data_IF_852924998859
#
_entry.id   IF_852924998859
#
_cell.length_a   1.000
_cell.length_b   1.000
_cell.length_c   1.000
_cell.angle_alpha   90.00
_cell.angle_beta   90.00
_cell.angle_gamma   90.00
#
_symmetry.space_group_name_H-M   'P 1'
#
loop_
_entity.id
_entity.type
_entity.pdbx_description
1 polymer ?
#
# COMPACT_ATOMS: atom_id res chain seq x y z
N UNK A 1 -52.09 -13.23 11.14
CA UNK A 1 -51.91 -12.43 10.36
C UNK A 1 -50.59 -11.52 10.67
N UNK A 2 -50.83 -11.73 12.19
CA UNK A 2 -49.75 -10.61 12.73
C UNK A 2 -48.71 -10.87 11.91
N UNK A 3 -47.75 -12.24 11.91
CA UNK A 3 -46.62 -12.68 11.71
C UNK A 3 -45.85 -11.85 10.29
N UNK A 4 -47.18 -11.74 9.33
CA UNK A 4 -47.16 -11.72 7.63
C UNK A 4 -46.64 -9.89 7.86
N UNK A 5 -47.29 -8.93 8.82
CA UNK A 5 -46.71 -7.98 8.53
C UNK A 5 -45.91 -7.15 9.56
N UNK A 6 -45.15 -8.29 10.57
CA UNK A 6 -44.06 -8.02 10.97
C UNK A 6 -42.70 -8.39 9.94
N UNK A 7 -43.26 -9.37 9.02
CA UNK A 7 -42.00 -9.72 7.98
C UNK A 7 -41.96 -8.78 7.05
N UNK A 8 -43.08 -8.45 6.93
CA UNK A 8 -42.92 -6.89 5.62
C UNK A 8 -42.11 -5.69 5.86
N UNK A 9 -42.87 -5.11 7.65
CA UNK A 9 -42.06 -4.24 8.16
C UNK A 9 -40.35 -4.09 8.27
N UNK A 10 -39.74 -5.69 8.52
CA UNK A 10 -38.89 -6.12 8.22
C UNK A 10 -38.09 -5.54 7.20
N UNK A 11 -38.97 -6.67 6.36
CA UNK A 11 -38.31 -6.71 4.67
C UNK A 11 -37.96 -4.79 4.29
N UNK A 12 -38.65 -4.04 4.92
CA UNK A 12 -39.01 -2.57 3.83
C UNK A 12 -38.24 -1.81 4.96
N UNK A 13 -38.02 -2.08 6.41
CA UNK A 13 -36.64 -1.39 6.96
C UNK A 13 -34.85 -1.91 6.40
N UNK A 14 -35.42 -3.29 6.03
CA UNK A 14 -33.85 -3.49 5.61
C UNK A 14 -33.66 -3.11 4.05
N UNK A 15 -34.93 -3.00 3.31
CA UNK A 15 -34.49 -2.56 1.83
C UNK A 15 -34.44 -0.89 2.16
N UNK A 16 -34.52 -0.06 3.82
CA UNK A 16 -34.92 1.07 3.40
C UNK A 16 -33.29 1.66 4.02
N UNK A 17 -32.96 0.49 4.70
CA UNK A 17 -31.42 0.17 5.17
C UNK A 17 -30.60 0.19 4.05
N UNK A 18 -30.63 -0.49 3.22
CA UNK A 18 -29.75 -0.76 1.74
C UNK A 18 -29.68 0.48 0.79
N UNK A 19 -31.05 1.01 0.54
CA UNK A 19 -31.00 2.20 -0.42
C UNK A 19 -30.60 3.36 0.54
N UNK A 20 -30.28 3.69 1.77
CA UNK A 20 -30.05 4.67 2.18
C UNK A 20 -27.90 4.41 2.54
N UNK A 21 -27.36 3.12 2.56
CA UNK A 21 -26.02 3.13 2.26
C UNK A 21 -25.66 3.25 0.85
N UNK A 22 -26.03 2.51 0.04
CA UNK A 22 -26.15 2.54 -1.57
C UNK A 22 -25.79 3.75 -1.49
N UNK A 23 -26.46 5.05 -1.22
CA UNK A 23 -26.07 6.48 -1.47
C UNK A 23 -24.24 7.54 -1.28
N UNK A 24 -23.88 6.62 -0.70
CA UNK A 24 -23.08 6.43 0.68
C UNK A 24 -21.44 6.45 0.09
N UNK A 25 -21.81 5.66 -1.98
CA UNK A 25 -20.76 5.64 -2.82
C UNK A 25 -21.06 6.02 -4.47
N UNK A 26 -20.07 6.56 -5.14
CA UNK A 26 -20.14 6.85 -6.15
C UNK A 26 -19.51 6.58 -7.08
N UNK A 27 -19.61 4.82 -7.47
CA UNK A 27 -18.54 4.32 -8.37
C UNK A 27 -18.64 4.44 -9.73
N UNK A 28 -17.67 4.46 -10.10
CA UNK A 28 -17.65 4.50 -12.24
C UNK A 28 -17.43 2.71 -12.73
N UNK A 29 -17.75 3.20 -13.56
CA UNK A 29 -17.88 1.34 -14.19
C UNK A 29 -16.81 0.89 -14.50
N UNK A 30 -16.17 -0.17 -14.44
CA UNK A 30 -14.61 0.03 -15.12
C UNK A 30 -14.77 -2.09 -15.28
N UNK A 31 -13.98 -2.06 -16.52
CA UNK A 31 -13.95 -3.41 -16.83
C UNK A 31 -12.56 -3.90 -16.97
N UNK A 32 -11.53 -4.62 -15.94
CA UNK A 32 -10.93 -5.14 -16.33
C UNK A 32 -10.32 -6.37 -17.02
N UNK A 33 -8.73 -6.03 -17.57
CA UNK A 33 -9.02 -7.36 -18.47
C UNK A 33 -9.13 -8.48 -17.86
N UNK A 34 -9.21 -9.24 -18.79
CA UNK A 34 -8.94 -11.22 -17.94
C UNK A 34 -8.00 -11.30 -17.43
N UNK A 35 -7.93 -11.90 -15.97
CA UNK A 35 -7.24 -12.27 -15.14
C UNK A 35 -6.07 -12.80 -15.33
N UNK A 36 -4.74 -12.44 -15.36
CA UNK A 36 -3.78 -13.75 -16.02
C UNK A 36 -3.33 -14.65 -15.21
N UNK A 37 -3.41 -15.66 -16.08
CA UNK A 37 -3.01 -17.33 -15.30
C UNK A 37 -1.79 -17.61 -14.65
N UNK A 38 -1.77 -18.04 -13.30
CA UNK A 38 -0.32 -18.24 -12.78
C UNK A 38 0.95 -19.37 -13.83
N UNK A 39 1.38 -18.86 -14.67
CA UNK A 39 2.24 -20.16 -15.21
C UNK A 39 3.37 -19.51 -15.17
N UNK A 40 4.59 -19.92 -16.08
CA UNK A 40 6.22 -19.55 -16.35
C UNK A 40 6.64 -18.69 -15.02
N UNK A 41 7.20 -17.94 -14.75
CA UNK A 41 7.94 -17.04 -14.23
C UNK A 41 6.72 -16.42 -12.58
N UNK A 42 5.23 -16.90 -13.15
CA UNK A 42 4.26 -16.74 -11.99
C UNK A 42 3.46 -18.04 -11.98
N UNK A 43 4.23 -18.85 -12.10
CA UNK A 43 3.81 -20.53 -11.29
C UNK A 43 3.71 -20.68 -10.20
N UNK A 44 2.78 -20.92 -9.05
CA UNK A 44 2.67 -21.24 -8.29
C UNK A 44 3.66 -21.77 -7.38
N UNK A 45 4.27 -21.24 -6.19
CA UNK A 45 4.88 -22.28 -5.16
C UNK A 45 4.75 -21.81 -3.83
N UNK A 46 5.49 -22.37 -3.19
CA UNK A 46 5.32 -22.30 -1.24
C UNK A 46 6.52 -21.73 -0.81
N UNK A 47 7.36 -21.02 -1.39
CA UNK A 47 8.45 -20.11 -1.33
C UNK A 47 7.86 -19.45 0.04
N UNK A 48 7.21 -18.60 0.42
CA UNK A 48 6.46 -17.59 1.71
C UNK A 48 6.10 -18.13 2.01
N UNK A 49 5.82 -19.73 2.41
CA UNK A 49 5.39 -20.46 3.42
C UNK A 49 6.63 -21.30 4.27
N UNK A 50 7.65 -20.33 3.98
CA UNK A 50 9.21 -20.66 5.14
C UNK A 50 9.22 -19.13 5.55
N UNK A 51 8.62 -18.50 5.76
CA UNK A 51 9.11 -17.44 6.60
C UNK A 51 9.38 -16.97 7.83
N UNK A 52 10.53 -16.74 8.05
CA UNK A 52 10.62 -16.45 9.11
C UNK A 52 9.55 -15.46 10.20
N UNK A 53 9.69 -15.34 11.29
CA UNK A 53 8.82 -14.43 12.01
C UNK A 53 9.10 -13.49 13.08
N UNK A 54 9.63 -12.30 12.70
CA UNK A 54 9.94 -11.45 13.68
C UNK A 54 8.96 -10.39 13.98
N UNK A 55 8.52 -10.89 15.29
CA UNK A 55 7.61 -10.59 15.88
C UNK A 55 7.20 -9.16 16.44
N UNK A 56 6.14 -8.61 16.35
CA UNK A 56 6.28 -6.98 16.75
C UNK A 56 5.79 -7.29 18.00
N UNK A 57 5.19 -7.50 18.56
CA UNK A 57 4.76 -7.71 20.48
C UNK A 57 3.53 -7.49 20.16
N UNK A 58 2.80 -6.81 21.06
CA UNK A 58 1.28 -6.36 20.97
C UNK A 58 1.21 -5.40 19.89
N UNK A 59 1.35 -5.32 18.81
CA UNK A 59 1.34 -4.40 17.44
C UNK A 59 1.45 -5.55 16.41
N UNK A 60 0.76 -4.31 15.18
CA UNK A 60 -0.05 -5.11 13.83
C UNK A 60 0.56 -4.31 12.98
N UNK A 61 1.12 -4.27 11.81
CA UNK A 61 1.06 -3.66 10.71
C UNK A 61 2.57 -3.81 10.29
N UNK A 62 3.35 -2.88 10.17
CA UNK A 62 4.69 -2.82 9.35
C UNK A 62 4.11 -2.88 7.91
N UNK A 63 3.48 -1.64 7.65
CA UNK A 63 3.10 -1.40 6.42
C UNK A 63 4.48 -1.22 5.12
N UNK A 64 5.30 -0.30 5.76
CA UNK A 64 6.60 -0.10 5.50
C UNK A 64 7.61 -0.69 6.06
N UNK A 65 8.75 -0.76 5.76
CA UNK A 65 10.03 -1.24 6.27
C UNK A 65 11.40 -0.58 6.13
N UNK A 66 12.07 -0.13 6.69
CA UNK A 66 13.23 0.89 6.36
C UNK A 66 14.18 0.17 7.71
N UNK A 67 15.64 0.28 7.22
CA UNK A 67 16.53 -0.15 8.53
C UNK A 67 17.75 0.82 8.35
N UNK A 68 18.21 1.39 9.58
CA UNK A 68 19.53 2.40 9.47
C UNK A 68 20.65 2.06 9.16
N UNK A 69 21.51 2.93 8.93
CA UNK A 69 23.00 2.17 8.83
C UNK A 69 23.17 0.90 10.01
N UNK A 70 23.22 1.13 11.43
CA UNK A 70 23.12 0.03 12.16
C UNK A 70 22.68 -1.06 12.32
N UNK A 71 21.47 -1.37 11.03
CA UNK A 71 20.96 -2.26 11.13
C UNK A 71 19.77 -2.47 11.91
N UNK A 72 19.18 -1.42 13.05
CA UNK A 72 17.97 -1.23 13.43
C UNK A 72 16.82 -1.45 12.10
N UNK A 73 16.05 -1.85 12.06
CA UNK A 73 14.49 -2.10 11.71
C UNK A 73 13.19 -0.58 12.15
N UNK A 74 13.42 -0.21 11.37
CA UNK A 74 11.57 0.98 11.56
C UNK A 74 10.77 0.56 11.00
N UNK A 75 9.65 0.53 11.87
CA UNK A 75 7.86 0.44 10.64
C UNK A 75 7.15 0.98 11.50
N UNK A 76 6.21 1.06 10.64
CA UNK A 76 4.76 2.04 11.12
C UNK A 76 3.83 1.05 11.72
N UNK A 77 3.17 0.45 12.76
CA UNK A 77 2.20 -0.12 13.65
C UNK A 77 1.39 0.56 13.91
N UNK A 78 0.05 -0.14 14.23
CA UNK A 78 -0.98 0.18 15.25
C UNK A 78 -1.51 -0.74 16.18
N UNK A 79 -2.57 -0.67 17.07
CA UNK A 79 -2.59 -1.13 18.26
C UNK A 79 -3.85 -2.59 18.07
N UNK A 80 -4.07 -2.56 16.51
CA UNK A 80 -4.85 -3.83 17.00
C UNK A 80 -5.50 -3.83 15.55
N UNK A 81 -5.87 -4.96 15.11
CA UNK A 81 -6.36 -5.18 13.18
C UNK A 81 -7.39 -4.30 13.33
N UNK A 82 -7.51 -3.89 12.21
CA UNK A 82 -8.54 -2.77 11.07
C UNK A 82 -8.46 -1.43 12.38
N UNK A 83 -7.55 -1.37 13.26
CA UNK A 83 -8.10 0.01 14.18
C UNK A 83 -5.95 0.65 14.16
N UNK A 84 -6.51 2.10 12.70
CA UNK A 84 -5.69 2.86 12.45
C UNK A 84 -5.46 4.15 13.04
N UNK A 85 -5.81 4.08 14.55
CA UNK A 85 -6.37 5.17 15.26
C UNK A 85 -5.29 5.73 16.41
N UNK A 86 -4.11 4.63 16.49
CA UNK A 86 -3.01 5.06 17.72
C UNK A 86 -1.63 4.15 17.24
N UNK A 87 -0.94 4.59 15.85
CA UNK A 87 -0.31 4.13 15.14
C UNK A 87 1.07 4.90 15.87
N UNK A 88 2.39 4.12 15.86
CA UNK A 88 3.11 4.20 16.30
C UNK A 88 4.50 3.80 15.14
N UNK A 89 5.44 4.54 15.22
CA UNK A 89 6.79 3.75 14.45
C UNK A 89 7.64 3.20 15.70
N UNK A 90 7.68 2.01 15.35
CA UNK A 90 8.81 0.80 15.93
C UNK A 90 10.10 0.72 15.38
N UNK A 91 11.14 0.55 16.33
CA UNK A 91 12.73 0.22 16.33
C UNK A 91 12.41 -1.01 16.78
N UNK A 92 13.12 -2.09 15.59
CA UNK A 92 13.45 -3.19 16.39
C UNK A 92 15.57 -3.15 16.02
N UNK A 93 16.00 -3.57 17.14
CA UNK A 93 17.77 -3.70 16.82
C UNK A 93 17.50 -4.86 15.79
N UNK A 94 19.32 -5.40 16.01
CA UNK A 94 19.57 -6.87 15.19
C UNK A 94 19.21 -7.83 16.37
N UNK A 95 19.10 -7.84 17.48
CA UNK A 95 18.99 -8.05 18.62
C UNK A 95 17.27 -8.70 19.12
N UNK A 96 16.48 -8.22 18.48
CA UNK A 96 15.08 -8.58 18.08
C UNK A 96 14.61 -7.75 19.43
N UNK A 97 15.15 -6.48 20.09
CA UNK A 97 14.55 -5.68 21.16
C UNK A 97 14.01 -4.90 20.29
N UNK A 98 12.18 -4.13 20.54
CA UNK A 98 11.59 -3.37 19.85
C UNK A 98 11.73 -2.36 21.38
N UNK A 99 11.84 -1.26 20.85
CA UNK A 99 11.09 0.09 21.25
C UNK A 99 10.13 1.01 20.86
N UNK A 100 9.58 1.97 20.60
CA UNK A 100 8.60 2.81 20.54
C UNK A 100 9.56 3.98 20.06
N UNK A 101 10.16 3.85 18.52
CA UNK A 101 10.81 4.81 18.71
C UNK A 101 9.68 6.48 18.14
N UNK A 102 8.97 6.28 17.89
CA UNK A 102 7.90 7.47 18.03
C UNK A 102 6.19 7.39 18.01
N UNK A 103 5.56 7.96 18.71
CA UNK A 103 4.25 8.01 19.07
C UNK A 103 3.36 8.69 18.15
N UNK A 104 2.87 8.38 17.08
CA UNK A 104 2.54 9.26 15.50
C UNK A 104 0.89 9.63 16.16
N UNK A 105 0.39 8.96 16.84
CA UNK A 105 -1.04 9.06 17.10
C UNK A 105 -2.03 8.51 16.09
N UNK A 106 -1.50 8.17 14.82
CA UNK A 106 -2.25 7.91 13.82
C UNK A 106 -1.49 6.82 12.57
N UNK A 107 -2.06 6.17 11.89
CA UNK A 107 -1.35 5.56 11.06
C UNK A 107 0.12 6.30 10.53
N UNK A 108 1.31 5.26 10.30
CA UNK A 108 2.69 6.02 9.49
C UNK A 108 2.41 5.05 8.26
N UNK A 109 2.38 5.23 7.52
CA UNK A 109 2.46 4.12 6.33
C UNK A 109 3.85 3.94 5.42
N UNK A 110 4.42 5.56 4.89
CA UNK A 110 5.40 5.04 3.67
C UNK A 110 6.92 5.85 5.03
N UNK A 111 7.95 5.01 5.11
CA UNK A 111 9.20 5.81 5.72
C UNK A 111 10.20 5.63 4.92
N UNK A 112 11.13 6.58 5.18
CA UNK A 112 12.59 6.56 4.57
C UNK A 112 13.81 7.57 5.74
N UNK A 113 14.68 7.13 5.88
CA UNK A 113 15.57 8.27 6.20
C UNK A 113 16.22 9.05 5.03
N UNK A 114 16.86 10.42 5.18
CA UNK A 114 17.23 11.36 5.07
C UNK A 114 18.71 11.32 5.12
N UNK A 115 19.88 11.75 4.06
CA UNK A 115 21.39 11.84 4.37
C UNK A 115 21.52 12.66 5.72
N UNK A 116 20.61 12.86 6.25
CA UNK A 116 21.11 13.45 8.01
C UNK A 116 20.60 12.64 8.88
N UNK A 117 20.38 11.39 8.43
CA UNK A 117 19.33 10.49 9.43
C UNK A 117 18.61 10.90 10.14
N UNK A 118 17.63 12.05 9.35
CA UNK A 118 16.06 11.83 9.82
C UNK A 118 15.28 11.04 9.29
N UNK A 119 14.47 10.38 10.37
CA UNK A 119 12.98 9.64 9.80
C UNK A 119 12.11 10.45 9.04
N UNK A 120 12.18 10.40 7.87
CA UNK A 120 10.98 11.03 7.31
C UNK A 120 9.71 10.07 7.11
N UNK A 121 8.34 10.51 7.48
CA UNK A 121 7.40 9.66 7.78
C UNK A 121 6.17 10.04 6.89
N UNK A 122 5.05 9.46 6.58
CA UNK A 122 4.24 9.59 6.39
C UNK A 122 2.91 9.61 7.54
N UNK A 123 2.65 10.19 7.92
CA UNK A 123 1.66 10.34 8.80
C UNK A 123 0.29 10.82 8.71
N UNK A 124 -1.02 9.81 8.74
CA UNK A 124 -2.37 10.26 8.25
C UNK A 124 -2.79 11.68 8.83
N UNK A 125 -1.98 12.18 9.87
CA UNK A 125 -2.75 12.99 11.31
C UNK A 125 -1.72 14.19 10.08
N UNK A 126 -0.64 13.81 10.68
CA UNK A 126 -0.11 15.00 10.01
C UNK A 126 0.47 15.36 8.85
N UNK A 127 0.56 14.48 7.53
CA UNK A 127 1.21 14.43 5.99
C UNK A 127 2.73 14.14 6.66
N UNK A 128 3.25 14.63 5.60
CA UNK A 128 4.52 14.37 5.62
C UNK A 128 5.51 15.23 6.36
N UNK A 129 5.99 13.79 7.58
CA UNK A 129 6.70 14.72 8.39
C UNK A 129 8.21 14.25 8.43
N UNK A 130 9.57 15.04 8.82
CA UNK A 130 10.42 14.22 9.26
C UNK A 130 11.20 14.61 10.89
N UNK A 131 11.74 13.60 11.69
CA UNK A 131 11.87 13.23 12.14
C UNK A 131 13.50 12.80 13.25
N UNK A 132 14.35 13.86 13.89
CA UNK A 132 15.12 13.79 13.73
C UNK A 132 16.07 12.57 14.59
N UNK A 133 16.87 12.13 14.73
CA UNK A 133 17.68 11.27 15.84
C UNK A 133 17.21 11.74 17.09
N UNK A 134 16.99 12.96 17.73
CA UNK A 134 16.68 13.21 19.19
C UNK A 134 14.82 13.34 19.12
N UNK A 135 14.18 12.68 18.10
CA UNK A 135 13.13 12.52 18.21
C UNK A 135 12.13 13.69 18.09
N UNK A 136 12.82 15.10 17.48
CA UNK A 136 12.46 16.17 17.22
C UNK A 136 11.60 15.91 15.82
N UNK A 137 10.27 16.69 15.98
CA UNK A 137 9.35 16.60 14.79
C UNK A 137 9.17 17.68 13.90
N UNK A 138 9.61 17.54 12.91
CA UNK A 138 8.84 18.59 11.88
C UNK A 138 7.71 18.32 10.35
N UNK A 139 6.59 19.13 10.85
CA UNK A 139 5.75 18.81 9.92
C UNK A 139 6.52 19.35 8.41
N UNK A 140 6.47 18.85 7.30
CA UNK A 140 7.39 19.43 5.81
C UNK A 140 6.00 20.07 4.98
N UNK A 141 5.09 18.92 4.77
CA UNK A 141 3.92 19.40 4.13
C UNK A 141 2.20 18.36 4.38
N UNK A 142 1.59 18.99 4.72
CA UNK A 142 0.38 18.62 5.48
C UNK A 142 -0.76 18.73 3.67
N UNK A 143 -0.71 19.72 3.11
CA UNK A 143 -0.94 20.00 1.81
C UNK A 143 -0.19 20.07 0.60
N UNK A 144 -1.46 19.49 -0.33
CA UNK A 144 -0.78 19.06 -1.89
C UNK A 144 -0.87 21.05 -2.34
N UNK A 145 0.08 21.69 -3.46
CA UNK A 145 -0.17 22.69 -3.66
C UNK A 145 -1.54 23.67 -4.67
N UNK A 146 -2.32 22.67 -4.33
CA UNK A 146 -3.46 23.20 -4.87
C UNK A 146 -4.35 23.55 -3.48
N UNK A 147 -4.03 23.00 -2.12
CA UNK A 147 -4.44 23.02 -1.20
C UNK A 147 -5.37 22.29 -0.48
N UNK A 148 -5.48 21.12 -0.82
CA UNK A 148 -5.90 19.83 -0.62
C UNK A 148 -5.11 19.09 0.31
N UNK A 149 -6.28 19.13 1.43
CA UNK A 149 -5.03 17.84 2.83
C UNK A 149 -4.78 16.72 2.52
N UNK A 150 -3.76 15.92 2.75
CA UNK A 150 -2.72 14.39 2.71
C UNK A 150 -3.59 13.68 3.31
N UNK A 151 -4.71 12.86 3.40
CA UNK A 151 -5.71 12.26 4.73
C UNK A 151 -5.41 10.93 4.59
N UNK A 152 -4.71 10.65 3.15
CA UNK A 152 -4.31 9.38 3.26
C UNK A 152 -2.92 9.35 2.32
N UNK A 153 -1.56 9.70 2.87
CA UNK A 153 -0.37 9.34 2.43
C UNK A 153 0.25 8.30 2.70
N UNK A 154 0.91 7.79 1.68
CA UNK A 154 0.98 6.24 1.50
C UNK A 154 2.38 5.77 1.13
N UNK A 155 2.97 5.69 -0.16
CA UNK A 155 4.01 5.32 -0.12
C UNK A 155 5.52 6.38 -0.53
N UNK A 156 6.55 6.32 0.17
CA UNK A 156 7.69 7.24 -0.38
C UNK A 156 8.81 7.10 -0.97
N UNK A 157 9.48 7.67 -1.46
CA UNK A 157 11.23 7.53 -1.73
C UNK A 157 11.44 8.70 -1.73
N UNK A 158 12.96 8.95 -1.52
CA UNK A 158 13.99 10.19 -1.82
C UNK A 158 15.06 9.94 -2.89
N UNK A 159 14.91 10.46 -3.42
CA UNK A 159 16.50 10.88 -4.53
C UNK A 159 17.87 11.70 -4.04
N UNK A 160 18.55 11.27 -4.76
CA UNK A 160 20.09 11.81 -4.33
C UNK A 160 20.35 13.72 -4.37
N UNK A 161 19.08 14.00 -4.86
CA UNK A 161 19.09 15.55 -4.22
C UNK A 161 18.63 15.36 -3.16
N UNK A 162 17.71 14.62 -2.30
CA UNK A 162 16.91 14.30 -1.29
C UNK A 162 15.38 15.14 -1.65
N UNK A 163 15.02 15.54 -2.95
CA UNK A 163 13.48 15.49 -3.03
C UNK A 163 12.66 13.98 -2.74
N UNK A 164 11.79 14.96 -2.28
CA UNK A 164 10.96 13.30 -1.38
C UNK A 164 9.90 13.05 -2.40
N UNK A 165 9.45 12.04 -2.71
CA UNK A 165 8.53 11.92 -3.63
C UNK A 165 7.72 10.48 -2.88
N UNK A 166 6.25 11.27 -2.45
CA UNK A 166 4.60 10.48 -2.08
C UNK A 166 3.79 10.34 -3.20
N UNK A 167 3.46 9.41 -2.64
CA UNK A 167 1.20 8.74 -2.57
C UNK A 167 0.64 9.47 -1.93
N UNK A 168 -0.74 10.36 -2.51
CA UNK A 168 -1.38 9.82 -1.29
C UNK A 168 -2.93 9.59 -2.16
N UNK A 169 -3.28 8.29 -1.53
CA UNK A 169 -4.21 7.38 -1.94
C UNK A 169 -5.43 8.01 -2.15
N UNK A 170 -6.20 9.20 -1.39
CA UNK A 170 -7.04 9.86 -1.44
C UNK A 170 -7.09 11.12 -0.64
N UNK A 171 -7.76 11.97 -1.12
CA UNK A 171 -8.42 13.14 -0.30
C UNK A 171 -9.83 13.13 0.18
N UNK A 172 -10.99 12.36 0.10
CA UNK A 172 -12.00 12.17 0.93
C UNK A 172 -12.39 12.03 2.31
N UNK A 173 -11.47 11.52 3.10
CA UNK A 173 -11.55 11.08 4.24
C UNK A 173 -10.33 10.12 4.86
N UNK A 174 -10.16 10.10 6.12
CA UNK A 174 -9.69 9.39 6.74
C UNK A 174 -9.11 7.86 6.43
N UNK A 175 -8.46 7.64 6.33
CA UNK A 175 -8.53 5.90 6.26
C UNK A 175 -9.19 4.92 7.35
N UNK A 176 -9.98 4.18 7.02
CA UNK A 176 -10.10 2.78 7.73
C UNK A 176 -10.67 2.03 7.16
N UNK A 177 -11.33 0.38 7.52
CA UNK A 177 -11.38 -0.52 6.77
C UNK A 177 -12.72 -0.45 5.67
N UNK A 178 -14.11 0.51 6.30
CA UNK A 178 -14.85 0.72 5.94
C UNK A 178 -14.85 1.81 4.59
N UNK A 179 -13.38 2.63 4.69
CA UNK A 179 -13.40 3.60 3.46
C UNK A 179 -12.26 3.14 2.20
N UNK A 180 -11.45 1.87 2.74
CA UNK A 180 -10.69 1.57 2.14
C UNK A 180 -11.77 0.27 1.19
N UNK A 181 -12.27 -0.12 1.31
CA UNK A 181 -13.13 -0.90 0.77
C UNK A 181 -14.41 0.18 -0.47
N UNK A 182 -14.72 0.99 0.10
CA UNK A 182 -15.13 2.21 -0.61
C UNK A 182 -14.11 2.70 -1.70
N UNK A 183 -13.24 2.81 -1.71
CA UNK A 183 -12.11 3.15 -2.36
C UNK A 183 -12.28 1.83 -3.58
N UNK A 184 -11.80 0.52 -3.03
CA UNK A 184 -12.41 -0.24 -4.27
C UNK A 184 -13.15 -0.58 -5.15
N UNK A 185 -14.21 -0.36 -4.25
CA UNK A 185 -15.48 -0.70 -5.33
C UNK A 185 -16.12 0.89 -6.27
N UNK A 186 -15.27 1.80 -5.70
CA UNK A 186 -15.70 3.31 -6.46
C UNK A 186 -15.12 3.44 -7.64
N UNK A 187 -13.35 2.61 -7.78
CA UNK A 187 -12.78 2.81 -8.78
C UNK A 187 -12.68 4.54 -9.11
N UNK A 188 -12.33 5.39 -8.38
CA UNK A 188 -12.13 6.90 -8.74
C UNK A 188 -11.17 7.26 -8.31
N UNK A 189 -10.81 7.87 -9.43
CA UNK A 189 -9.27 9.23 -9.95
C UNK A 189 -9.37 10.16 -8.08
N UNK A 190 -8.92 9.20 -7.10
CA UNK A 190 -8.85 10.46 -5.90
C UNK A 190 -7.67 10.71 -5.30
N UNK A 191 -6.71 10.07 -5.63
CA UNK A 191 -5.10 10.76 -5.10
C UNK A 191 -4.17 11.30 -5.91
N UNK A 192 -2.81 11.18 -5.86
CA UNK A 192 -2.07 11.82 -6.88
C UNK A 192 -0.58 11.63 -6.06
N UNK A 193 0.45 11.55 -7.10
CA UNK A 193 1.83 11.53 -6.81
C UNK A 193 2.54 13.06 -6.44
N UNK A 194 3.52 13.30 -5.94
CA UNK A 194 4.17 14.44 -5.33
C UNK A 194 5.08 14.68 -5.43
N UNK A 195 5.89 15.98 -5.18
CA UNK A 195 7.41 16.01 -5.16
C UNK A 195 7.34 16.98 -3.84
N UNK A 196 8.00 16.69 -3.20
CA UNK A 196 8.65 17.85 -1.84
C UNK A 196 9.87 18.14 -2.44
N UNK A 197 10.16 19.43 -2.06
CA UNK A 197 11.67 19.97 -2.59
C UNK A 197 12.17 20.60 -1.10
N UNK A 198 12.98 19.88 -0.23
CA UNK A 198 13.29 20.77 0.99
C UNK A 198 14.38 21.46 0.73
N UNK A 199 15.15 22.11 -0.27
CA UNK A 199 15.67 23.33 -0.45
C UNK A 199 14.78 24.53 -0.44
N UNK A 200 13.62 24.52 -1.37
CA UNK A 200 12.58 25.48 -1.21
C UNK A 200 11.17 25.32 -0.56
N UNK A 201 10.99 23.97 0.05
CA UNK A 201 10.00 23.26 0.58
C UNK A 201 8.45 23.45 0.42
N UNK A 202 8.98 23.45 -1.11
CA UNK A 202 7.69 23.86 -1.98
C UNK A 202 7.66 22.00 -2.26
N UNK A 203 5.61 22.09 -2.73
CA UNK A 203 4.54 20.99 -2.94
C UNK A 203 4.67 21.06 -4.47
N UNK A 204 4.99 19.99 -5.13
CA UNK A 204 4.57 19.97 -6.62
C UNK A 204 3.81 18.76 -6.99
N UNK A 205 2.54 18.73 -7.09
CA UNK A 205 1.54 17.76 -7.93
C UNK A 205 2.71 17.47 -9.33
N UNK A 206 3.02 16.20 -9.19
CA UNK A 206 3.49 15.16 -10.52
C UNK A 206 2.25 14.80 -11.24
N UNK A 207 1.47 13.72 -10.91
CA UNK A 207 0.25 13.05 -11.18
C UNK A 207 -0.96 13.55 -10.04
N UNK A 208 -2.25 14.21 -11.11
CA UNK A 208 -3.39 14.09 -10.05
C UNK A 208 -4.36 13.30 -10.52
N UNK A 209 -5.02 12.66 -9.65
CA UNK A 209 -6.21 11.36 -10.30
C UNK A 209 -5.57 10.06 -10.01
N UNK A 210 -5.04 9.82 -9.17
CA UNK A 210 -4.73 7.95 -9.18
C UNK A 210 -5.68 7.35 -8.79
N UNK A 211 -5.62 6.18 -9.15
CA UNK A 211 -6.25 5.13 -8.27
C UNK A 211 -5.85 4.16 -7.41
N UNK A 212 -6.05 4.64 -6.35
CA UNK A 212 -5.54 4.20 -4.91
C UNK A 212 -4.10 3.77 -5.22
N UNK A 213 -3.29 5.25 -4.87
CA UNK A 213 -1.90 5.49 -5.49
C UNK A 213 -1.24 5.17 -4.18
N UNK A 214 -0.04 4.41 -4.04
CA UNK A 214 0.46 3.58 -2.88
C UNK A 214 1.85 3.46 -3.12
N UNK A 215 2.55 2.09 -3.05
CA UNK A 215 3.97 2.38 -3.27
C UNK A 215 4.56 3.78 -4.24
N UNK A 216 6.14 3.80 -4.33
CA UNK A 216 6.41 4.75 -4.69
C UNK A 216 7.87 4.53 -4.95
N UNK A 217 8.38 4.17 -5.96
CA UNK A 217 10.12 4.40 -6.29
C UNK A 217 10.78 5.20 -7.30
N UNK A 218 12.12 5.48 -6.88
CA UNK A 218 12.87 6.34 -7.37
C UNK A 218 13.85 5.03 -8.30
N UNK A 219 13.98 5.25 -9.69
CA UNK A 219 15.04 4.65 -10.41
C UNK A 219 15.71 4.83 -10.09
N UNK A 220 17.14 3.53 -10.74
CA UNK A 220 18.46 3.55 -10.37
C UNK A 220 19.27 4.91 -10.72
N UNK A 221 19.00 5.24 -11.72
CA UNK A 221 19.80 6.05 -12.43
C UNK A 221 18.73 7.39 -12.15
N UNK A 222 17.53 7.62 -11.59
CA UNK A 222 16.86 8.47 -11.29
C UNK A 222 16.53 9.34 -12.75
N UNK A 223 16.01 8.24 -13.37
CA UNK A 223 15.31 8.70 -14.59
C UNK A 223 13.77 8.67 -14.71
N UNK A 224 13.07 8.35 -13.77
CA UNK A 224 11.39 7.91 -13.82
C UNK A 224 11.30 7.69 -11.99
N UNK A 225 10.27 7.54 -12.26
CA UNK A 225 9.62 6.88 -10.62
C UNK A 225 8.46 5.62 -11.22
N UNK A 226 8.43 4.79 -10.30
CA UNK A 226 7.54 3.75 -10.74
C UNK A 226 6.47 4.00 -9.59
N UNK A 227 5.05 3.76 -9.87
CA UNK A 227 4.21 4.07 -8.29
C UNK A 227 3.08 3.27 -8.72
N UNK A 228 2.83 2.57 -7.61
CA UNK A 228 1.78 1.72 -7.47
C UNK A 228 0.46 2.21 -7.59
N UNK A 229 -0.49 1.69 -8.55
CA UNK A 229 -2.07 2.03 -8.33
C UNK A 229 -2.83 0.55 -7.96
N UNK A 230 -3.27 0.26 -7.34
CA UNK A 230 -3.45 -0.64 -6.13
C UNK A 230 -5.10 -1.47 -6.98
N UNK A 231 -6.11 -0.72 -6.76
CA UNK A 231 -7.22 -0.74 -7.69
C UNK A 231 -7.36 -1.21 -8.98
N UNK A 232 -6.15 -0.45 -10.44
CA UNK A 232 -6.07 -0.87 -11.13
C UNK A 232 -5.36 -2.11 -11.55
N UNK A 233 -4.37 -2.60 -10.50
CA UNK A 233 -3.73 -3.62 -11.03
C UNK A 233 -2.47 -3.40 -11.81
N UNK A 234 -2.06 -2.55 -11.87
CA UNK A 234 -1.23 -1.55 -12.19
C UNK A 234 -0.02 -0.70 -11.92
N UNK A 235 1.47 -0.59 -12.39
CA UNK A 235 2.26 0.02 -12.34
C UNK A 235 2.24 1.12 -13.00
N UNK A 236 2.23 2.46 -13.15
CA UNK A 236 2.45 3.84 -13.26
C UNK A 236 4.14 3.99 -13.65
N UNK A 237 4.95 4.20 -14.77
CA UNK A 237 6.28 4.96 -15.22
C UNK A 237 6.03 6.70 -15.39
N UNK A 238 6.26 7.69 -14.36
CA UNK A 238 6.53 9.25 -14.31
C UNK A 238 7.93 9.24 -14.46
N UNK A 239 8.40 9.99 -16.02
CA UNK A 239 9.76 10.37 -16.13
C UNK A 239 10.11 11.89 -15.72
N UNK A 240 10.97 11.47 -15.10
CA UNK A 240 12.10 12.51 -14.43
C UNK A 240 12.70 13.39 -15.01
N UNK A 241 13.49 13.07 -15.81
CA UNK A 241 14.70 13.02 -17.07
C UNK A 241 14.39 12.96 -18.62
N UNK A 242 15.00 13.94 -19.27
CA UNK A 242 14.89 13.15 -20.35
C UNK A 242 13.69 14.16 -21.87
N UNK A 243 13.70 13.60 -22.42
CA UNK A 243 12.66 14.04 -23.73
C UNK A 243 11.08 13.92 -22.92
N UNK A 244 10.71 12.88 -22.35
CA UNK A 244 9.79 12.63 -21.98
C UNK A 244 9.90 12.80 -20.33
N UNK A 245 10.46 13.74 -19.59
CA UNK A 245 10.44 15.07 -18.36
C UNK A 245 8.99 15.17 -18.30
N UNK A 246 8.07 14.57 -17.39
CA UNK A 246 6.86 14.95 -17.14
C UNK A 246 5.54 14.51 -17.63
N UNK A 247 6.05 13.50 -18.48
CA UNK A 247 5.03 12.46 -19.00
C UNK A 247 4.64 11.15 -18.31
N UNK A 248 3.52 10.48 -17.84
CA UNK A 248 3.00 9.43 -17.13
C UNK A 248 3.06 8.27 -18.44
N UNK A 249 3.39 7.29 -18.36
CA UNK A 249 2.75 6.14 -19.16
C UNK A 249 2.57 4.75 -17.93
N UNK A 250 2.03 4.12 -18.91
CA UNK A 250 1.79 2.55 -18.26
C UNK A 250 2.99 1.56 -18.09
N UNK A 251 3.57 1.35 -16.76
CA UNK A 251 4.94 0.32 -16.81
C UNK A 251 4.40 -0.53 -16.83
N UNK A 252 3.53 -1.67 -15.80
CA UNK A 252 3.39 -3.12 -16.58
C UNK A 252 1.70 -2.52 -15.87
N UNK A 253 1.00 -3.54 -16.18
CA UNK A 253 -0.68 -3.33 -16.22
C UNK A 253 -1.56 -5.21 -16.35
N UNK A 254 -2.61 -5.32 -15.67
CA UNK A 254 -3.15 -6.75 -15.91
C UNK A 254 -1.93 -7.48 -14.76
N UNK A 255 -2.10 -6.85 -13.55
CA UNK A 255 -1.26 -7.26 -12.41
C UNK A 255 -1.99 -8.71 -11.93
N UNK A 256 -1.70 -10.02 -11.26
CA UNK A 256 -2.39 -10.96 -10.53
C UNK A 256 -3.16 -10.99 -9.57
N UNK A 257 -2.47 -9.63 -8.81
CA UNK A 257 -3.61 -9.26 -7.16
C UNK A 257 -3.43 -7.41 -7.05
N UNK A 258 -3.36 -7.16 -6.20
CA UNK A 258 -3.65 -6.04 -5.77
C UNK A 258 -2.21 -5.52 -5.16
N UNK A 259 -1.27 -4.94 -6.09
CA UNK A 259 -0.25 -4.46 -5.85
C UNK A 259 -0.33 -2.96 -4.65
N UNK A 260 1.10 -2.77 -3.99
CA UNK A 260 0.89 -2.85 -2.63
C UNK A 260 2.15 -1.61 -2.63
N UNK A 261 3.32 -2.60 -1.85
CA UNK A 261 4.45 -1.47 -1.59
C UNK A 261 5.78 -2.30 -3.09
N UNK A 262 6.42 -1.17 -3.14
CA UNK A 262 7.39 -1.00 -4.16
C UNK A 262 9.25 -0.81 -3.39
N UNK A 263 9.57 -1.48 -4.08
CA UNK A 263 11.30 -1.10 -3.67
C UNK A 263 12.18 -1.40 -4.25
N UNK A 264 13.48 -0.76 -4.44
CA UNK A 264 14.56 -0.68 -5.42
C UNK A 264 15.02 -2.00 -4.72
N UNK A 265 15.91 -2.84 -5.81
CA UNK A 265 16.97 -3.56 -5.35
C UNK A 265 18.65 -2.74 -6.03
N UNK A 266 20.10 -2.94 -5.07
CA UNK A 266 21.17 -2.46 -5.75
C UNK A 266 21.41 -2.78 -6.87
N UNK A 267 20.88 -3.41 -7.88
CA UNK A 267 21.22 -3.91 -9.57
C UNK A 267 20.20 -2.83 -10.02
N UNK A 268 19.13 -2.74 -9.98
CA UNK A 268 17.81 -1.58 -10.31
C UNK A 268 16.75 -2.34 -10.61
N UNK A 269 16.94 -3.70 -10.44
CA UNK A 269 15.41 -4.56 -10.46
C UNK A 269 14.86 -4.36 -9.01
N UNK A 270 13.79 -4.54 -9.23
CA UNK A 270 12.73 -3.88 -7.84
C UNK A 270 11.79 -5.35 -7.29
N UNK A 271 11.36 -5.14 -6.37
CA UNK A 271 10.71 -5.55 -5.52
C UNK A 271 9.28 -5.50 -5.41
N UNK A 272 7.99 -5.93 -5.54
CA UNK A 272 6.78 -5.65 -5.90
C UNK A 272 5.91 -6.54 -4.75
N UNK A 273 5.06 -5.74 -3.56
CA UNK A 273 4.53 -6.51 -2.85
C UNK A 273 2.83 -6.46 -3.01
N UNK A 274 2.02 -7.15 -2.34
CA UNK A 274 0.72 -7.60 -2.99
C UNK A 274 0.21 -7.89 -1.65
N UNK A 275 -1.04 -7.08 -1.57
CA UNK A 275 -2.04 -7.15 -0.39
C UNK A 275 -2.32 -8.57 -0.83
N UNK A 276 -3.20 -8.94 -2.31
CA UNK A 276 -4.19 -10.58 -2.11
C UNK A 276 -3.95 -10.31 -3.42
N UNK A 277 -4.41 -11.55 -3.83
CA UNK A 277 -4.73 -11.60 -5.30
C UNK A 277 -5.69 -11.31 -6.17
N UNK A 278 -6.33 -11.28 -6.80
CA UNK A 278 -7.34 -10.77 -8.03
C UNK A 278 -8.44 -11.57 -7.84
N UNK A 279 -9.74 -10.96 -6.67
CA UNK A 279 -10.52 -11.55 -6.63
C UNK A 279 -12.01 -11.46 -7.91
N UNK A 280 -11.98 -12.67 -8.59
CA UNK A 280 -12.77 -13.09 -9.49
C UNK A 280 -14.57 -12.69 -9.70
N UNK A 281 -14.85 -12.14 -8.16
CA UNK A 281 -16.48 -11.87 -8.10
C UNK A 281 -15.89 -10.57 -8.18
N UNK A 282 -14.92 -9.83 -7.32
CA UNK A 282 -14.99 -8.20 -7.73
C UNK A 282 -14.42 -8.37 -9.07
N UNK A 283 -13.76 -8.63 -9.93
CA UNK A 283 -13.52 -8.67 -11.35
C UNK A 283 -14.58 -8.49 -12.14
N UNK A 284 -15.85 -9.44 -11.74
CA UNK A 284 -17.22 -9.28 -12.26
C UNK A 284 -18.35 -8.42 -12.06
N UNK A 285 -18.19 -7.34 -10.62
CA UNK A 285 -18.85 -6.54 -10.21
C UNK A 285 -18.42 -5.02 -10.71
N UNK A 286 -16.98 -4.55 -11.07
CA UNK A 286 -16.65 -3.60 -11.29
C UNK A 286 -17.39 -2.65 -12.42
N UNK A 287 -17.54 -3.46 -13.40
CA UNK A 287 -18.24 -3.26 -14.84
C UNK A 287 -19.33 -2.80 -14.09
N UNK A 288 -20.13 -3.13 -13.04
CA UNK A 288 -21.67 -2.94 -12.97
C UNK A 288 -22.01 -1.97 -11.64
N UNK A 289 -22.40 -0.91 -11.93
CA UNK A 289 -22.21 0.15 -11.28
C UNK A 289 -23.01 -0.12 -9.72
N UNK A 290 -24.54 -0.70 -10.24
CA UNK A 290 -25.59 -0.95 -9.69
C UNK A 290 -25.28 -2.46 -8.34
N UNK A 291 -24.17 -3.32 -8.82
CA UNK A 291 -23.52 -4.28 -8.06
C UNK A 291 -23.12 -3.69 -6.57
N UNK A 292 -21.98 -2.68 -7.08
CA UNK A 292 -21.18 -1.96 -6.27
C UNK A 292 -22.00 -1.32 -5.37
N UNK A 293 -22.61 -0.67 -5.63
CA UNK A 293 -23.97 0.25 -4.66
C UNK A 293 -24.34 -1.18 -3.46
N UNK A 294 -24.64 -2.07 -4.08
CA UNK A 294 -25.47 -3.46 -3.60
C UNK A 294 -24.34 -3.93 -2.82
N UNK A 295 -23.47 -4.27 -3.14
CA UNK A 295 -22.28 -5.37 -2.52
C UNK A 295 -21.79 -4.32 -1.28
N UNK A 296 -21.87 -2.88 -1.39
CA UNK A 296 -20.95 -2.30 -0.37
C UNK A 296 -22.42 -1.72 1.07
N UNK A 297 -23.49 -1.96 0.27
CA UNK A 297 -24.32 -1.47 1.42
C UNK A 297 -24.77 -2.61 2.49
N UNK A 298 -24.58 -3.75 1.90
CA UNK A 298 -24.38 -5.53 2.62
C UNK A 298 -24.04 -4.76 3.90
N UNK A 299 -24.43 -5.49 5.39
CA UNK A 299 -23.91 -5.48 6.20
C UNK A 299 -22.28 -6.53 6.31
N UNK A 300 -21.26 -5.46 6.92
CA UNK A 300 -19.93 -5.70 6.98
C UNK A 300 -19.65 -7.65 7.01
N UNK A 301 -20.33 -8.33 7.89
CA UNK A 301 -20.73 -9.79 7.55
C UNK A 301 -20.47 -10.59 6.58
N UNK A 302 -21.85 -9.59 5.45
CA UNK A 302 -21.84 -10.38 4.24
C UNK A 302 -21.22 -9.88 3.07
N UNK A 303 -20.32 -8.99 3.74
CA UNK A 303 -19.51 -8.61 2.42
C UNK A 303 -18.48 -9.52 2.26
N UNK A 304 -17.97 -9.59 1.12
CA UNK A 304 -16.65 -10.94 0.27
C UNK A 304 -15.41 -9.81 1.59
N UNK A 305 -14.77 -11.35 2.27
CA UNK A 305 -13.16 -10.98 2.82
C UNK A 305 -12.13 -10.86 1.69
N UNK A 306 -11.30 -10.06 2.18
CA UNK A 306 -10.21 -10.56 1.43
C UNK A 306 -9.44 -12.35 1.43
N UNK A 307 -9.02 -12.22 0.38
CA UNK A 307 -8.36 -13.66 0.15
C UNK A 307 -6.75 -14.04 0.95
N UNK A 308 -6.64 -14.53 1.95
CA UNK A 308 -5.14 -14.87 2.46
C UNK A 308 -4.18 -15.00 1.07
N UNK A 309 -3.66 -14.58 0.99
CA UNK A 309 -2.23 -14.84 -0.22
C UNK A 309 -1.55 -14.20 -0.12
N UNK A 310 -0.24 -14.62 0.28
CA UNK A 310 1.10 -14.06 0.16
C UNK A 310 1.59 -13.96 -1.07
N UNK A 311 2.18 -13.09 -1.43
CA UNK A 311 2.80 -12.91 -3.32
C UNK A 311 3.72 -11.45 -3.39
N UNK A 312 5.03 -12.07 -3.85
CA UNK A 312 5.55 -10.74 -4.10
C UNK A 312 6.25 -11.17 -5.47
N UNK A 313 6.46 -10.10 -6.14
CA UNK A 313 7.04 -10.27 -7.65
C UNK A 313 8.84 -9.53 -7.39
N UNK A 314 9.20 -10.02 -7.95
CA UNK A 314 10.90 -9.60 -8.38
C UNK A 314 10.58 -9.25 -9.84
N UNK A 315 11.36 -7.95 -10.11
CA UNK A 315 10.81 -7.37 -11.65
C UNK A 315 11.86 -6.73 -12.40
N UNK A 316 12.42 -6.76 -13.67
CA UNK A 316 13.23 -5.74 -14.04
C UNK A 316 12.37 -4.46 -14.48
N UNK A 317 13.71 -3.46 -14.73
CA UNK A 317 13.38 -2.36 -15.22
C UNK A 317 12.70 -2.07 -16.17
N UNK A 318 12.89 -2.87 -17.06
CA UNK A 318 11.31 -3.46 -18.19
C UNK A 318 10.06 -3.73 -17.97
N UNK A 319 9.99 -3.80 -16.80
CA UNK A 319 8.84 -4.74 -16.11
C UNK A 319 8.97 -6.04 -16.53
N UNK A 320 9.48 -6.74 -17.03
CA UNK A 320 9.84 -8.35 -17.06
C UNK A 320 10.13 -9.09 -15.18
N UNK A 321 9.06 -9.48 -15.42
CA UNK A 321 8.60 -10.88 -14.04
C UNK A 321 9.74 -11.66 -14.06
N UNK A 322 10.72 -11.28 -13.14
CA UNK A 322 12.02 -12.45 -13.22
C UNK A 322 11.85 -13.36 -12.44
N UNK A 323 10.94 -13.49 -11.62
CA UNK A 323 10.52 -14.81 -10.50
C UNK A 323 9.50 -14.01 -9.28
N UNK A 324 8.55 -14.95 -8.64
CA UNK A 324 7.45 -14.70 -7.78
C UNK A 324 7.85 -16.07 -6.96
N UNK A 325 7.25 -15.29 -5.75
CA UNK A 325 7.23 -16.27 -4.20
C UNK A 325 5.99 -16.12 -3.91
N UNK A 326 5.22 -17.03 -3.47
CA UNK A 326 4.19 -17.00 -3.32
C UNK A 326 3.97 -17.99 -1.65
N UNK A 327 3.29 -17.75 -0.79
CA UNK A 327 2.58 -18.47 0.16
C UNK A 327 0.49 -18.43 -0.08
N UNK A 328 0.33 -19.86 -0.96
CA UNK A 328 -0.82 -19.78 -1.60
C UNK A 328 -2.20 -19.90 -0.32
N UNK A 329 -1.33 -20.34 0.54
CA UNK A 329 -2.23 -21.05 2.31
C UNK A 329 -2.31 -19.57 2.88
N UNK A 330 -1.80 -19.13 2.49
CA UNK A 330 -1.72 -17.39 3.28
C UNK A 330 -1.69 -18.05 5.18
N UNK A 331 -1.32 -19.13 4.86
CA UNK A 331 -1.37 -19.24 6.59
C UNK A 331 0.62 -18.93 7.35
N UNK A 332 1.23 -18.62 6.63
CA UNK A 332 2.82 -18.02 7.18
C UNK A 332 2.81 -17.07 6.96
N UNK A 333 2.13 -16.18 5.42
CA UNK A 333 2.76 -14.95 4.82
C UNK A 333 1.11 -14.64 4.27
N UNK A 334 -0.31 -14.67 5.42
CA UNK A 334 -1.32 -13.69 4.52
C UNK A 334 -1.58 -12.82 3.65
N UNK A 335 -0.42 -11.96 3.42
CA UNK A 335 -0.34 -10.63 2.63
C UNK A 335 1.20 -10.03 2.83
N UNK A 336 1.71 -9.78 1.66
CA UNK A 336 3.50 -9.02 1.73
C UNK A 336 3.03 -8.07 1.04
N UNK A 337 2.11 -6.96 2.18
CA UNK A 337 2.10 -5.35 1.31
C UNK A 337 3.32 -4.55 0.93
N UNK A 338 4.19 -4.57 2.19
CA UNK A 338 5.68 -3.92 1.79
C UNK A 338 6.58 -5.13 1.51
N UNK A 339 7.65 -4.77 1.02
CA UNK A 339 8.60 -5.67 0.69
C UNK A 339 10.18 -5.16 0.71
N UNK A 340 11.28 -5.74 1.55
CA UNK A 340 12.44 -4.45 1.07
C UNK A 340 13.45 -5.67 1.64
N UNK A 341 14.75 -6.02 0.74
CA UNK A 341 15.55 -6.61 0.22
C UNK A 341 16.99 -5.69 1.21
N UNK A 342 17.35 -7.04 2.28
CA UNK A 342 18.76 -6.36 2.88
C UNK A 342 19.54 -7.35 3.23
N UNK A 343 20.75 -7.67 2.77
CA UNK A 343 21.95 -8.50 2.72
C UNK A 343 21.14 -10.09 2.21
N UNK A 344 20.62 -9.98 1.73
CA UNK A 344 20.16 -11.66 0.94
C UNK A 344 18.66 -12.00 1.46
N UNK A 345 18.29 -11.31 2.56
CA UNK A 345 16.80 -11.39 2.82
C UNK A 345 16.27 -10.80 2.03
N UNK A 346 14.47 -11.01 2.48
CA UNK A 346 13.20 -10.61 1.98
C UNK A 346 12.57 -9.81 3.22
N UNK A 347 12.37 -8.85 3.36
CA UNK A 347 11.62 -8.25 4.87
C UNK A 347 10.36 -7.58 4.32
N UNK A 348 8.74 -8.20 4.79
CA UNK A 348 7.78 -8.33 3.97
C UNK A 348 7.22 -8.16 5.00
N UNK A 349 5.91 -7.05 5.50
CA UNK A 349 4.95 -6.58 5.95
C UNK A 349 3.18 -6.42 5.42
N UNK A 350 2.86 -6.37 5.84
CA UNK A 350 1.25 -5.74 5.95
C UNK A 350 0.40 -5.23 6.37
N UNK A 351 -0.51 -4.74 6.52
CA UNK A 351 -1.47 -3.88 7.31
C UNK A 351 -1.69 -4.24 8.44
N UNK A 352 -2.04 -5.90 8.76
CA UNK A 352 -2.64 -6.17 10.29
C UNK A 352 -2.04 -7.73 10.71
N UNK A 353 -0.80 -7.68 9.82
CA UNK A 353 0.09 -8.80 10.63
C UNK A 353 1.24 -8.27 11.78
N UNK A 354 0.74 -9.76 13.01
CA UNK A 354 1.61 -9.47 14.37
C UNK A 354 2.78 -9.55 13.99
N UNK A 355 3.18 -9.41 12.61
CA UNK A 355 5.02 -10.03 12.26
C UNK A 355 5.31 -9.53 11.62
N UNK A 356 6.41 -9.21 11.19
CA UNK A 356 7.45 -9.35 9.87
C UNK A 356 7.88 -10.51 9.52
N UNK A 357 7.69 -10.61 8.04
CA UNK A 357 7.82 -11.84 7.36
C UNK A 357 9.35 -11.97 7.10
N UNK A 358 10.67 -12.79 7.14
CA UNK A 358 11.72 -12.97 6.80
C UNK A 358 12.00 -13.77 6.05
N UNK A 359 12.30 -13.81 4.88
CA UNK A 359 12.83 -14.86 3.80
C UNK A 359 14.25 -14.52 3.53
N UNK A 360 14.87 -15.82 3.22
CA UNK A 360 16.23 -15.75 3.03
C UNK A 360 16.53 -15.96 1.69
N UNK A 361 16.81 -15.32 0.66
CA UNK A 361 17.29 -15.62 -1.12
C UNK A 361 18.31 -16.55 -1.24
N UNK A 362 17.64 -17.78 -1.62
CA UNK A 362 18.84 -18.18 -2.40
C UNK A 362 19.17 -18.09 -3.03
N UNK A 363 20.41 -17.46 -2.85
CA UNK A 363 21.53 -17.01 -4.10
C UNK A 363 21.10 -18.30 -4.98
N UNK A 364 21.39 -17.53 -6.31
CA UNK A 364 21.49 -19.13 -7.48
C UNK A 364 23.09 -19.03 -7.57
N UNK A 365 23.64 -19.78 -7.40
CA UNK A 365 24.61 -20.27 -7.42
C UNK A 365 25.63 -19.16 -8.59
N UNK A 366 27.05 -18.36 -8.79
CA UNK A 366 27.61 -17.92 -9.51
C UNK A 366 27.98 -19.07 -10.37
#
# INVERSE_FOLDING_TARGET
MSNIKSVYFVIGVVISMLLTQSCGIKPLAWKPEPKPLFEGTTQLNNELSKVEKIDLGTWVGAEDIIFDSLGNLYCGVHKAENDFSDGKILKINPEGKIEIFYNAGSWVAGLHFDEQNNLIALSHKQGLISISPQKVVTVLANKDDKGRSFLIPNGLDIDSKQNIYFTNTSFESPYNIKYGRKLILEMRPNGGLYQYNPSTKAIKTLIDGTYFGNGVVVSKDETYLLMVETTKYRLLKYWLKGEKAGKTEIFMDNLHGFPNGISICEDGTFWLGFTTKRNDALDKIHPKIGMKKFVYALPTWLQPKQDKFGMVMHIDENGTILKTYFDPTGIAMPEAGSVKERNGFLYMGGDNLPYIGKYELKLHGK
#
